data_IF_755777289154
#
_entry.id   IF_755777289154
#
_cell.length_a   1.000
_cell.length_b   1.000
_cell.length_c   1.000
_cell.angle_alpha   90.00
_cell.angle_beta   90.00
_cell.angle_gamma   90.00
#
_symmetry.space_group_name_H-M   'P 1'
#
loop_
_entity.id
_entity.type
_entity.pdbx_description
1 polymer ?
#
# COMPACT_ATOMS: atom_id res chain seq x y z
N UNK A 1 -3.93 -12.16 9.56
CA UNK A 1 -2.68 -11.84 10.38
C UNK A 1 -1.36 -12.72 9.11
N UNK A 2 -1.71 -13.47 8.46
CA UNK A 2 -0.87 -13.99 7.54
C UNK A 2 -0.10 -12.60 6.40
N UNK A 3 -0.43 -11.22 6.17
CA UNK A 3 -0.14 -10.45 5.65
C UNK A 3 1.38 -9.88 6.12
N UNK A 4 1.48 -9.62 7.50
CA UNK A 4 2.65 -9.37 8.28
C UNK A 4 3.78 -9.84 8.27
N UNK A 5 3.56 -11.30 8.43
CA UNK A 5 4.72 -13.03 8.14
C UNK A 5 5.18 -12.22 6.66
N UNK A 6 4.38 -11.94 5.42
CA UNK A 6 4.94 -11.92 4.35
C UNK A 6 5.81 -10.82 4.06
N UNK A 7 5.57 -9.57 5.18
CA UNK A 7 6.17 -8.58 5.09
C UNK A 7 7.53 -8.29 5.45
N UNK A 8 7.57 -9.33 6.91
CA UNK A 8 8.85 -9.51 7.78
C UNK A 8 9.72 -10.55 6.68
N UNK A 9 9.51 -11.73 5.99
CA UNK A 9 10.32 -12.32 5.55
C UNK A 9 10.46 -11.22 4.15
N UNK A 10 10.16 -10.29 3.49
CA UNK A 10 10.19 -9.92 2.07
C UNK A 10 11.12 -8.79 3.03
N UNK A 11 11.49 -8.45 3.74
CA UNK A 11 12.00 -7.59 4.74
C UNK A 11 13.08 -8.17 5.24
N UNK A 12 13.49 -9.34 4.53
CA UNK A 12 14.71 -9.97 4.98
C UNK A 12 15.85 -10.75 3.53
N UNK A 13 14.63 -10.91 2.67
CA UNK A 13 14.99 -10.88 0.82
C UNK A 13 14.97 -9.74 0.50
N UNK A 14 14.88 -8.29 1.25
CA UNK A 14 15.33 -7.34 0.52
C UNK A 14 14.55 -6.85 -0.67
N UNK A 15 13.04 -7.86 -0.88
CA UNK A 15 11.62 -7.23 -1.88
C UNK A 15 10.64 -6.38 -0.68
N UNK A 16 10.90 -6.33 -0.01
CA UNK A 16 10.12 -5.58 0.85
C UNK A 16 10.76 -4.04 1.57
N UNK A 17 9.64 -3.62 1.66
CA UNK A 17 10.17 -2.15 2.63
C UNK A 17 10.61 -1.99 3.80
N UNK A 18 11.81 -1.75 4.49
CA UNK A 18 11.95 -1.45 5.73
C UNK A 18 10.85 -0.65 6.66
N UNK A 19 10.78 -1.21 7.48
CA UNK A 19 10.29 -0.22 9.25
C UNK A 19 8.96 -1.39 9.32
N UNK A 20 8.46 -0.92 10.43
CA UNK A 20 7.09 -1.89 11.11
C UNK A 20 5.87 -2.30 9.96
N UNK A 21 6.04 -3.35 10.00
CA UNK A 21 5.18 -4.15 9.05
C UNK A 21 3.81 -4.04 9.36
N UNK A 22 3.36 -4.26 10.46
CA UNK A 22 1.74 -3.17 10.78
C UNK A 22 1.62 -1.92 9.99
N UNK A 23 2.54 -0.62 10.42
CA UNK A 23 2.60 0.30 9.72
C UNK A 23 2.95 0.74 8.33
N UNK A 24 3.23 -0.09 7.67
CA UNK A 24 3.92 -0.26 6.28
C UNK A 24 2.03 -1.00 5.42
N UNK A 25 1.29 -1.45 6.71
CA UNK A 25 0.25 -2.29 5.63
C UNK A 25 -0.95 -1.19 6.38
N UNK A 26 -0.74 -1.05 7.59
CA UNK A 26 -1.42 0.29 7.95
C UNK A 26 -1.79 1.09 6.71
N UNK A 27 -0.87 2.13 6.53
CA UNK A 27 -0.38 2.92 5.26
C UNK A 27 -0.86 2.45 3.99
N UNK A 28 -0.72 1.21 3.26
CA UNK A 28 -1.48 0.77 2.41
C UNK A 28 -2.67 0.98 2.00
N UNK A 29 -3.16 0.51 3.61
CA UNK A 29 -4.65 0.42 3.40
C UNK A 29 -5.72 1.70 3.62
N UNK A 30 -4.99 2.72 4.42
CA UNK A 30 -5.09 4.06 4.77
C UNK A 30 -5.16 4.84 3.18
N UNK A 31 -3.87 4.30 2.46
CA UNK A 31 -3.99 5.32 0.47
C UNK A 31 -4.90 4.73 -0.13
N UNK A 32 -5.41 3.34 -0.01
CA UNK A 32 -6.20 2.84 -0.86
C UNK A 32 -7.56 2.71 -0.48
N UNK A 33 -8.00 3.09 0.56
CA UNK A 33 -9.26 3.69 0.97
C UNK A 33 -9.47 4.73 0.69
N UNK A 34 -8.56 5.92 0.82
CA UNK A 34 -8.42 7.35 0.26
C UNK A 34 -8.55 7.67 -0.92
N UNK A 35 -8.01 6.79 -1.73
CA UNK A 35 -8.25 6.91 -3.21
C UNK A 35 -9.59 6.34 -3.67
N UNK A 36 -9.70 5.67 -3.06
CA UNK A 36 -11.40 4.83 -3.41
C UNK A 36 -12.63 6.08 -2.95
N UNK A 37 -12.44 6.56 -1.60
CA UNK A 37 -13.25 7.53 -1.44
C UNK A 37 -12.83 8.48 -2.09
N UNK A 38 -11.86 9.34 -2.87
CA UNK A 38 -11.67 9.94 -3.89
C UNK A 38 -12.63 9.81 -5.11
N UNK A 39 -12.72 8.55 -6.02
CA UNK A 39 -12.57 8.25 -6.76
C UNK A 39 -14.95 8.18 -6.94
N UNK A 40 -15.26 8.11 -5.75
CA UNK A 40 -16.38 7.94 -4.90
C UNK A 40 -17.03 9.70 -5.61
N UNK A 41 -16.28 10.33 -4.61
CA UNK A 41 -16.62 11.76 -4.55
C UNK A 41 -16.61 12.73 -5.89
N UNK A 42 -15.66 12.34 -6.33
CA UNK A 42 -15.61 13.06 -7.62
C UNK A 42 -15.16 12.25 -9.01
N UNK A 43 -15.86 11.23 -8.87
CA UNK A 43 -16.34 10.29 -10.25
C UNK A 43 -15.32 10.36 -11.17
N UNK A 44 -15.92 10.73 -12.30
CA UNK A 44 -14.86 10.30 -13.81
C UNK A 44 -13.80 11.86 -13.45
N UNK A 45 -13.87 12.40 -13.05
CA UNK A 45 -12.75 13.51 -12.97
C UNK A 45 -11.67 13.55 -11.79
N UNK A 46 -12.13 12.28 -11.24
CA UNK A 46 -10.77 11.73 -10.65
C UNK A 46 -9.96 10.80 -11.41
N UNK A 47 -8.69 11.03 -12.19
CA UNK A 47 -7.81 9.67 -12.03
C UNK A 47 -7.19 9.09 -11.31
N UNK A 48 -7.23 7.65 -11.34
CA UNK A 48 -6.97 6.91 -10.65
C UNK A 48 -5.08 6.30 -10.69
N UNK A 49 -4.55 6.97 -9.54
CA UNK A 49 -2.93 6.84 -9.71
C UNK A 49 -2.81 5.45 -10.27
N UNK A 50 -1.11 5.53 -10.75
CA UNK A 50 -0.83 4.62 -11.35
C UNK A 50 -0.84 3.40 -9.98
N UNK A 51 -1.03 1.86 -10.14
CA UNK A 51 -1.13 0.69 -9.09
C UNK A 51 0.06 0.84 -8.35
N UNK A 52 1.05 0.78 -9.33
CA UNK A 52 2.90 0.64 -8.85
C UNK A 52 3.02 2.01 -8.04
N UNK A 53 3.12 2.88 -8.17
CA UNK A 53 3.14 3.75 -7.15
C UNK A 53 2.73 3.55 -5.96
N UNK A 54 1.28 2.92 -5.41
CA UNK A 54 0.86 2.51 -4.59
C UNK A 54 1.70 1.01 -4.04
N UNK A 55 1.88 0.12 -4.84
CA UNK A 55 3.08 -1.25 -4.48
C UNK A 55 4.08 -0.65 -3.79
N UNK A 56 4.70 0.43 -3.95
CA UNK A 56 5.84 1.09 -3.78
C UNK A 56 5.88 1.38 -2.17
N UNK A 57 5.34 1.70 -1.65
CA UNK A 57 4.53 1.90 -0.25
C UNK A 57 5.30 0.34 0.77
N UNK A 58 4.90 -0.73 0.01
CA UNK A 58 5.37 -2.36 0.52
C UNK A 58 6.71 -2.86 -0.20
N UNK A 59 7.37 -2.50 -0.90
CA UNK A 59 8.00 -3.16 -2.10
C UNK A 59 9.49 -1.79 -2.28
N UNK A 60 10.60 -2.46 -2.59
CA UNK A 60 11.62 -1.57 -2.85
C UNK A 60 11.54 -1.60 -4.52
#
# INVERSE_FOLDING_TARGET
MTGLLQMQQGQQTGEAAEGDPFQLAATFISATQGIASFKLMFGEQFVLPDKEILIRILLK
#
